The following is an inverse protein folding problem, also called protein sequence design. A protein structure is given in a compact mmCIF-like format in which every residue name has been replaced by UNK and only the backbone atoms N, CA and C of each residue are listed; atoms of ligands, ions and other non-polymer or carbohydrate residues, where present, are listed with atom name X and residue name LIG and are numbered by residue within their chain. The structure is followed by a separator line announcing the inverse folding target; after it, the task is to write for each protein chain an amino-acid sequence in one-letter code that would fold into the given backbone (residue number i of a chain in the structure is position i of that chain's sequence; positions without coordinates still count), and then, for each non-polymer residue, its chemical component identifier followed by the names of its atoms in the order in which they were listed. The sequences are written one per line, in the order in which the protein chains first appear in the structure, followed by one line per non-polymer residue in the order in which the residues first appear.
data_IF_295333343043
#
_entry.id   IF_295333343043
#
_cell.length_a   1.000
_cell.length_b   1.000
_cell.length_c   1.000
_cell.angle_alpha   90.00
_cell.angle_beta   90.00
_cell.angle_gamma   90.00
#
_symmetry.space_group_name_H-M   'P 1'
#
loop_
_entity.id
_entity.type
_entity.pdbx_description
1 polymer ?
#
# COMPACT_ATOMS: atom_id res chain seq x y z
N UNK A 1 6.75 6.26 16.13
CA UNK A 1 7.75 6.23 17.18
C UNK A 1 6.68 7.71 18.18
N UNK A 2 6.96 7.80 19.53
CA UNK A 2 6.05 8.15 20.28
C UNK A 2 7.05 10.01 20.16
N UNK A 3 5.64 10.79 19.72
CA UNK A 3 6.43 12.05 19.72
C UNK A 3 7.69 12.76 20.91
N UNK A 4 8.71 13.10 20.04
CA UNK A 4 9.70 13.39 21.28
C UNK A 4 9.10 14.38 22.72
N UNK A 5 9.54 13.77 23.80
CA UNK A 5 9.23 14.64 24.42
C UNK A 5 9.17 15.85 25.24
N UNK A 6 10.24 16.75 23.99
CA UNK A 6 10.54 18.24 23.95
C UNK A 6 9.37 18.83 22.92
N UNK A 7 8.49 18.10 21.98
CA UNK A 7 7.41 18.07 21.37
C UNK A 7 6.18 18.37 22.13
N UNK A 8 6.33 17.81 23.36
CA UNK A 8 4.77 18.12 24.42
C UNK A 8 4.69 19.49 25.19
N UNK A 9 3.55 20.13 24.74
CA UNK A 9 3.39 21.23 25.12
C UNK A 9 2.87 20.93 26.93
N UNK A 10 3.42 22.15 27.46
CA UNK A 10 2.94 22.26 29.14
C UNK A 10 1.59 21.50 29.72
N UNK A 11 0.46 21.91 28.68
CA UNK A 11 -0.41 21.25 28.56
C UNK A 11 -0.88 19.70 28.38
N UNK A 12 -0.15 19.15 27.32
CA UNK A 12 -0.03 17.78 27.66
C UNK A 12 0.64 16.79 28.96
N UNK A 13 1.32 17.43 29.31
CA UNK A 13 2.07 17.15 30.67
C UNK A 13 0.85 17.27 31.67
N UNK A 14 0.48 17.94 31.85
CA UNK A 14 -0.84 18.10 32.95
C UNK A 14 -2.00 16.98 32.81
N UNK A 15 -1.85 16.53 31.26
CA UNK A 15 -2.27 15.43 30.64
C UNK A 15 -2.11 13.68 31.08
N UNK A 16 -0.85 13.69 31.32
CA UNK A 16 -0.30 13.03 31.48
C UNK A 16 0.21 12.02 30.03
N UNK A 17 -0.40 12.62 28.94
CA UNK A 17 0.27 12.01 27.03
C UNK A 17 0.85 11.61 26.75
N UNK A 18 2.37 12.21 27.28
CA UNK A 18 3.60 11.53 26.67
C UNK A 18 3.28 10.27 27.61
N UNK A 19 2.80 9.83 28.87
CA UNK A 19 2.91 8.34 29.40
C UNK A 19 1.82 7.99 28.53
N UNK A 20 0.18 8.27 28.53
CA UNK A 20 -0.50 7.20 27.87
C UNK A 20 -0.17 6.71 26.21
N UNK A 21 0.20 8.21 25.72
CA UNK A 21 0.65 7.82 24.38
C UNK A 21 1.95 6.86 24.56
N UNK A 22 2.98 6.79 24.83
CA UNK A 22 3.90 5.95 25.18
C UNK A 22 3.50 4.32 25.81
N UNK A 23 2.53 4.29 26.64
CA UNK A 23 2.12 3.04 27.00
C UNK A 23 1.37 2.45 25.57
N UNK A 24 0.32 3.17 24.77
CA UNK A 24 -0.14 2.87 24.01
C UNK A 24 0.18 2.47 22.93
N UNK A 25 1.46 3.23 22.73
CA UNK A 25 2.61 2.92 20.80
C UNK A 25 3.05 1.66 21.50
N UNK A 26 3.58 1.44 22.78
CA UNK A 26 3.95 0.03 23.38
C UNK A 26 3.28 -1.04 22.78
N UNK A 27 2.36 -1.29 23.85
CA UNK A 27 0.75 -1.97 23.16
C UNK A 27 0.77 -2.43 21.68
N UNK A 28 0.39 -1.57 21.18
CA UNK A 28 0.37 -1.86 19.72
C UNK A 28 1.42 -2.00 18.93
N UNK A 29 3.17 -1.69 19.40
CA UNK A 29 4.35 -2.55 18.83
C UNK A 29 4.14 -4.07 19.04
N UNK A 30 3.81 -4.48 20.18
CA UNK A 30 3.57 -5.61 20.76
C UNK A 30 2.89 -6.50 19.78
N UNK A 31 1.27 -6.35 19.45
CA UNK A 31 0.32 -7.00 18.77
C UNK A 31 0.60 -7.25 17.32
N UNK A 32 1.84 -6.07 16.91
CA UNK A 32 2.22 -5.96 15.84
C UNK A 32 3.51 -6.83 15.22
N UNK A 33 4.48 -6.48 16.37
CA UNK A 33 5.33 -7.95 16.51
C UNK A 33 5.49 -9.37 16.33
N UNK A 34 4.19 -9.23 17.18
CA UNK A 34 3.61 -10.47 17.06
C UNK A 34 2.30 -11.25 15.72
N UNK A 35 1.81 -10.16 15.36
CA UNK A 35 1.57 -10.96 14.07
C UNK A 35 2.93 -10.85 12.94
N UNK A 36 3.64 -10.03 12.92
CA UNK A 36 4.80 -10.26 12.03
C UNK A 36 5.77 -11.75 12.23
N UNK A 37 5.28 -12.33 13.13
CA UNK A 37 5.64 -13.46 13.61
C UNK A 37 5.10 -15.11 13.17
N UNK A 38 3.54 -14.33 12.65
CA UNK A 38 2.93 -15.78 12.44
C UNK A 38 3.82 -16.23 11.19
N UNK A 39 3.91 -17.19 10.76
CA UNK A 39 4.29 -18.13 9.70
C UNK A 39 3.59 -18.35 8.78
N UNK A 40 3.69 -18.29 7.26
CA UNK A 40 2.74 -17.99 6.45
C UNK A 40 1.78 -19.61 6.56
N UNK A 41 0.72 -19.76 6.30
CA UNK A 41 -0.08 -21.00 5.89
C UNK A 41 0.20 -21.57 5.04
N UNK A 42 0.35 -21.31 3.99
CA UNK A 42 0.06 -21.56 1.99
C UNK A 42 1.36 -22.79 2.51
N UNK A 43 1.24 -24.18 1.64
CA UNK A 43 1.96 -24.99 1.38
C UNK A 43 3.43 -24.45 0.39
N UNK A 44 2.92 -23.71 -0.61
CA UNK A 44 3.29 -22.96 -2.11
C UNK A 44 4.36 -21.96 -1.35
N UNK A 45 3.82 -21.45 0.01
CA UNK A 45 5.36 -20.53 0.42
C UNK A 45 6.43 -20.51 -0.21
N UNK A 46 7.41 -21.44 -0.09
CA UNK A 46 8.40 -21.53 -0.14
C UNK A 46 8.81 -21.23 -1.90
N UNK A 47 8.41 -22.07 -2.59
CA UNK A 47 8.20 -21.28 -4.18
C UNK A 47 7.78 -20.04 -4.19
N UNK A 48 6.95 -19.64 -3.82
CA UNK A 48 6.45 -17.85 -3.56
C UNK A 48 7.83 -16.88 -3.10
N UNK A 49 7.83 -17.53 -2.27
CA UNK A 49 9.67 -16.90 -1.78
C UNK A 49 10.29 -16.74 -2.73
N UNK A 50 11.28 -18.29 -3.26
CA UNK A 50 12.10 -18.36 -4.00
C UNK A 50 12.21 -17.46 -5.62
N UNK A 51 10.40 -17.46 -5.89
CA UNK A 51 10.19 -16.31 -7.41
C UNK A 51 10.41 -15.04 -6.91
N UNK A 52 10.51 -14.34 -6.11
CA UNK A 52 10.88 -12.73 -5.72
C UNK A 52 12.20 -13.12 -5.68
N UNK A 53 13.14 -14.09 -5.72
CA UNK A 53 14.71 -14.17 -5.69
C UNK A 53 15.46 -13.22 -6.83
N UNK A 54 15.55 -12.13 -6.70
CA UNK A 54 17.03 -11.23 -7.88
C UNK A 54 15.66 -10.73 -8.68
N UNK A 55 14.19 -10.18 -8.30
CA UNK A 55 13.30 -9.75 -9.49
C UNK A 55 13.26 -8.29 -8.64
N UNK A 56 11.97 -7.31 -9.31
CA UNK A 56 11.25 -6.38 -9.02
C UNK A 56 10.35 -6.87 -8.43
N UNK A 57 9.69 -6.52 -7.39
CA UNK A 57 8.50 -6.98 -6.71
C UNK A 57 7.20 -6.35 -6.64
N UNK A 58 6.48 -6.37 -7.12
CA UNK A 58 5.60 -5.12 -6.93
C UNK A 58 4.05 -5.85 -6.51
N UNK A 59 3.60 -5.54 -5.21
CA UNK A 59 3.11 -5.93 -4.16
C UNK A 59 1.42 -5.45 -4.25
N UNK A 60 0.80 -5.73 -4.40
CA UNK A 60 -0.67 -5.26 -3.85
C UNK A 60 -1.53 -5.83 -2.34
N UNK A 61 -1.89 -4.68 -1.75
CA UNK A 61 -2.35 -5.50 -0.28
C UNK A 61 -3.64 -5.30 -0.80
N UNK A 62 -4.63 -6.33 -0.96
CA UNK A 62 -5.63 -7.05 -1.57
C UNK A 62 -6.92 -7.04 0.11
N UNK A 63 -8.06 -6.62 -0.39
CA UNK A 63 -9.07 -6.53 0.60
C UNK A 63 -10.50 -6.29 0.03
N UNK A 64 -11.31 -7.31 0.15
CA UNK A 64 -12.78 -7.51 -0.10
C UNK A 64 -13.06 -7.11 -1.33
N UNK A 65 -12.63 -6.94 -2.31
CA UNK A 65 -12.74 -5.92 -3.68
C UNK A 65 -11.89 -7.12 -4.63
N UNK A 66 -12.88 -8.77 -4.83
CA UNK A 66 -12.37 -9.37 -5.96
C UNK A 66 -12.72 -8.52 -7.52
N UNK A 67 -13.23 -7.95 -7.87
CA UNK A 67 -13.46 -7.26 -9.41
C UNK A 67 -11.97 -6.43 -9.76
N UNK A 68 -11.99 -5.47 -8.62
CA UNK A 68 -10.84 -4.39 -8.65
C UNK A 68 -9.43 -5.22 -8.66
N UNK A 69 -8.68 -6.28 -7.66
CA UNK A 69 -8.17 -6.96 -8.00
C UNK A 69 -7.79 -7.80 -9.34
N UNK A 70 -9.11 -8.45 -9.89
CA UNK A 70 -8.63 -9.27 -10.76
C UNK A 70 -8.44 -8.18 -12.08
N UNK A 71 -8.73 -6.88 -12.09
CA UNK A 71 -8.82 -5.41 -13.11
C UNK A 71 -7.35 -5.13 -12.83
N UNK A 72 -7.18 -5.20 -11.87
CA UNK A 72 -5.73 -4.66 -11.67
C UNK A 72 -4.52 -5.53 -11.98
N UNK A 73 -4.87 -6.69 -11.72
CA UNK A 73 -3.81 -7.72 -11.96
C UNK A 73 -3.88 -8.17 -13.12
N UNK A 74 -5.01 -7.99 -14.29
CA UNK A 74 -4.76 -7.94 -15.69
C UNK A 74 -4.13 -7.24 -16.22
N UNK A 75 -3.82 -5.41 -15.60
CA UNK A 75 -3.61 -4.50 -15.89
C UNK A 75 -1.87 -4.52 -15.20
N UNK A 76 -1.62 -4.71 -14.50
CA UNK A 76 0.04 -4.62 -14.04
C UNK A 76 0.33 -5.92 -15.03
N UNK A 77 -0.11 -7.14 -15.31
CA UNK A 77 0.75 -7.96 -16.20
C UNK A 77 1.05 -7.90 -17.52
N UNK A 78 -0.40 -6.81 -18.07
CA UNK A 78 -0.15 -6.54 -19.49
C UNK A 78 0.77 -5.02 -19.63
N UNK A 79 1.01 -4.01 -18.55
CA UNK A 79 1.38 -3.24 -18.63
C UNK A 79 2.73 -2.86 -17.82
N UNK A 80 3.12 -3.79 -16.72
CA UNK A 80 4.51 -3.77 -16.20
C UNK A 80 4.61 -5.18 -16.02
N UNK A 81 4.91 -5.72 -17.27
CA UNK A 81 5.33 -7.59 -17.46
C UNK A 81 6.77 -7.69 -17.05
N UNK A 82 7.67 -6.60 -16.75
CA UNK A 82 8.76 -7.55 -15.70
C UNK A 82 8.95 -6.96 -14.19
N UNK A 83 7.75 -6.61 -14.00
CA UNK A 83 7.84 -6.80 -12.47
C UNK A 83 6.63 -7.86 -11.77
N UNK A 84 7.39 -8.51 -11.25
CA UNK A 84 6.74 -9.81 -10.42
C UNK A 84 5.35 -9.24 -9.34
N UNK A 85 4.65 -9.34 -9.86
CA UNK A 85 3.36 -9.00 -9.20
C UNK A 85 2.59 -10.13 -7.95
N UNK A 86 2.73 -9.30 -6.86
CA UNK A 86 2.04 -9.99 -5.99
C UNK A 86 1.11 -9.66 -5.14
N UNK A 87 -0.13 -10.53 -5.01
CA UNK A 87 -1.47 -10.30 -4.13
C UNK A 87 -1.18 -11.13 -2.87
N UNK A 88 -1.10 -9.82 -2.08
CA UNK A 88 -1.00 -10.30 0.08
C UNK A 88 -2.72 -9.94 -0.23
N UNK A 89 -2.94 -11.22 0.47
CA UNK A 89 -4.39 -10.50 0.61
C UNK A 89 -4.71 -10.64 2.17
N UNK A 90 -5.38 -9.16 2.27
CA UNK A 90 -5.96 -8.98 3.95
C UNK A 90 -7.31 -9.17 4.11
N UNK A 91 -8.18 -9.42 3.24
CA UNK A 91 -9.71 -9.95 3.06
C UNK A 91 -10.25 -9.83 4.44
N UNK A 92 -11.21 -9.71 5.74
CA UNK A 92 -12.08 -9.90 6.32
C UNK A 92 -13.00 -10.56 5.92
N UNK A 93 -13.63 -10.86 4.49
CA UNK A 93 -14.66 -11.72 4.26
C UNK A 93 -13.69 -12.78 3.42
N UNK A 94 -14.14 -14.04 4.16
CA UNK A 94 -13.97 -15.64 3.52
C UNK A 94 -14.33 -15.19 2.08
N UNK A 95 -15.74 -15.41 1.94
CA UNK A 95 -16.00 -15.07 0.06
C UNK A 95 -14.98 -14.27 -0.79
N UNK A 96 -14.61 -12.79 -0.14
CA UNK A 96 -14.22 -12.44 -1.24
C UNK A 96 -12.77 -12.90 -1.28
N UNK A 97 -12.43 -13.12 -0.07
CA UNK A 97 -11.00 -13.98 -0.40
C UNK A 97 -10.66 -15.21 -1.16
N UNK A 98 -11.80 -16.32 -1.05
CA UNK A 98 -11.31 -16.98 -2.13
C UNK A 98 -12.35 -16.88 -3.73
N UNK A 99 -12.53 -15.94 -3.78
CA UNK A 99 -12.90 -15.24 -5.07
C UNK A 99 -11.25 -14.59 -5.62
N UNK A 100 -10.93 -14.02 -4.67
CA UNK A 100 -9.74 -13.21 -5.05
C UNK A 100 -8.55 -14.23 -5.43
N UNK A 101 -8.14 -15.26 -4.74
CA UNK A 101 -7.31 -16.48 -4.88
C UNK A 101 -7.52 -17.19 -5.95
N UNK A 102 -9.28 -17.75 -6.84
CA UNK A 102 -9.18 -18.51 -7.35
C UNK A 102 -8.95 -17.67 -8.76
N UNK A 103 -9.52 -16.00 -8.59
CA UNK A 103 -8.86 -15.10 -9.53
C UNK A 103 -7.16 -14.90 -10.01
N UNK A 104 -6.82 -15.08 -9.36
CA UNK A 104 -5.21 -15.31 -9.07
C UNK A 104 -4.74 -16.81 -9.35
N UNK A 105 -5.47 -17.99 -9.17
CA UNK A 105 -4.83 -18.61 -9.52
C UNK A 105 -5.20 -19.30 -11.31
N UNK A 106 -6.20 -18.91 -11.78
CA UNK A 106 -6.62 -18.75 -12.78
C UNK A 106 -5.66 -18.09 -13.57
N UNK A 107 -5.07 -16.85 -13.52
CA UNK A 107 -4.49 -15.80 -14.20
C UNK A 107 -3.34 -16.15 -14.17
N UNK A 108 -2.67 -17.32 -13.25
CA UNK A 108 -1.38 -17.34 -12.70
C UNK A 108 -0.67 -16.09 -12.06
N UNK A 109 -1.57 -15.22 -11.16
CA UNK A 109 -0.83 -14.40 -10.38
C UNK A 109 -0.69 -14.99 -8.78
N UNK A 110 0.92 -14.56 -8.63
CA UNK A 110 1.39 -15.27 -7.19
C UNK A 110 0.39 -14.66 -6.06
N UNK A 111 -0.09 -15.21 -4.91
CA UNK A 111 -1.15 -14.95 -4.11
C UNK A 111 -0.80 -15.74 -3.20
N UNK A 112 -0.36 -14.80 -1.58
CA UNK A 112 -0.68 -15.12 -0.43
C UNK A 112 -1.97 -14.58 0.47
N UNK A 113 -2.39 -15.36 0.99
CA UNK A 113 -3.37 -15.03 2.41
C UNK A 113 -2.24 -14.74 3.90
N UNK A 114 -2.92 -13.42 3.77
CA UNK A 114 -2.17 -13.08 4.95
C UNK A 114 -2.94 -13.94 6.63
N UNK A 115 -2.18 -14.15 7.51
CA UNK A 115 -3.10 -13.98 8.65
C UNK A 115 -4.07 -13.08 9.09
N UNK A 116 -5.12 -13.41 9.87
CA UNK A 116 -6.57 -12.67 10.61
C UNK A 116 -5.41 -11.18 10.85
N UNK A 117 -6.10 -10.31 10.45
CA UNK A 117 -5.22 -8.59 11.17
C UNK A 117 -6.22 -8.41 12.57
N UNK A 118 -5.29 -8.47 13.60
CA UNK A 118 -5.82 -7.36 14.48
C UNK A 118 -6.17 -6.78 14.55
N UNK A 119 -6.13 -6.03 13.47
CA UNK A 119 -6.70 -4.25 13.34
C UNK A 119 -8.16 -4.61 12.36
N UNK A 120 -9.36 -4.12 13.15
CA UNK A 120 -10.38 -4.46 11.88
C UNK A 120 -11.15 -2.76 12.25
N UNK A 121 -12.47 -2.74 11.38
CA UNK A 121 -12.59 -1.60 11.30
C UNK A 121 -12.44 -0.39 10.84
N UNK A 122 -13.11 1.03 9.88
CA UNK A 122 -12.45 1.95 9.61
C UNK A 122 -11.55 2.81 10.30
N UNK A 123 -11.57 3.02 11.34
CA UNK A 123 -11.06 3.92 12.87
C UNK A 123 -9.41 2.97 12.76
N UNK A 124 -8.92 1.49 11.93
CA UNK A 124 -7.78 1.03 12.24
C UNK A 124 -7.28 1.11 11.14
N UNK A 125 -8.33 0.95 10.19
CA UNK A 125 -7.79 0.50 8.68
C UNK A 125 -6.50 0.91 8.12
N UNK A 126 -5.62 2.05 8.24
CA UNK A 126 -4.71 2.38 8.16
C UNK A 126 -3.54 1.57 8.67
N UNK A 127 -3.91 1.36 10.15
CA UNK A 127 -2.87 0.54 11.48
C UNK A 127 -2.88 -0.97 10.60
N UNK A 128 -4.26 -1.79 10.14
CA UNK A 128 -4.73 -2.69 9.23
C UNK A 128 -3.61 -3.38 8.20
N UNK A 129 -3.59 -1.94 7.16
CA UNK A 129 -2.77 -1.76 6.03
C UNK A 129 -1.51 -2.08 6.19
N UNK A 130 -1.01 -1.33 7.06
CA UNK A 130 0.57 -0.86 7.64
C UNK A 130 1.25 -2.15 8.33
N UNK A 131 0.42 -3.12 8.83
CA UNK A 131 0.27 -4.34 9.50
C UNK A 131 0.67 -5.72 8.38
N UNK A 132 -0.14 -5.65 7.35
CA UNK A 132 -0.26 -6.50 6.43
C UNK A 132 1.08 -6.10 5.65
N UNK A 133 1.79 -5.01 4.99
CA UNK A 133 2.63 -4.59 4.22
C UNK A 133 4.08 -5.00 5.47
N UNK A 134 3.94 -4.99 6.55
CA UNK A 134 4.89 -5.43 7.84
C UNK A 134 5.09 -6.76 7.52
N UNK A 135 4.50 -8.06 7.37
CA UNK A 135 4.26 -8.62 7.24
C UNK A 135 4.83 -9.50 6.18
N UNK A 136 4.32 -9.00 5.02
CA UNK A 136 4.95 -9.00 3.78
C UNK A 136 6.29 -8.72 3.27
N UNK A 137 6.77 -7.84 3.72
CA UNK A 137 7.87 -7.44 4.15
C UNK A 137 8.61 -8.33 4.99
N UNK A 138 8.75 -8.69 6.44
CA UNK A 138 9.04 -9.90 7.22
C UNK A 138 9.05 -11.02 6.32
N UNK A 139 8.17 -11.84 6.54
CA UNK A 139 7.66 -13.32 5.85
C UNK A 139 8.08 -13.70 4.05
N UNK A 140 8.14 -12.59 3.10
CA UNK A 140 7.63 -12.94 1.89
C UNK A 140 9.40 -12.44 1.28
N UNK A 141 9.14 -10.76 1.69
CA UNK A 141 10.49 -9.94 0.65
C UNK A 141 11.34 -10.32 1.37
N UNK A 142 11.76 -9.95 2.86
CA UNK A 142 13.15 -10.61 3.12
C UNK A 142 13.80 -11.58 3.15
N UNK A 143 13.32 -12.65 3.29
CA UNK A 143 13.79 -14.34 3.25
C UNK A 143 13.81 -14.48 1.32
N UNK A 144 12.74 -13.54 0.43
CA UNK A 144 13.04 -13.74 -1.08
C UNK A 144 14.11 -13.12 -1.44
N UNK A 145 14.49 -12.10 -0.80
CA UNK A 145 15.92 -10.85 -1.27
C UNK A 145 15.40 -10.67 -2.85
N UNK A 146 14.32 -9.91 -3.29
CA UNK A 146 14.34 -9.31 -4.54
C UNK A 146 15.20 -8.05 -4.54
N UNK A 147 15.36 -7.57 -5.71
CA UNK A 147 16.15 -6.50 -6.43
C UNK A 147 15.94 -4.95 -5.51
N UNK A 148 14.58 -5.54 -5.89
CA UNK A 148 13.62 -4.29 -5.35
C UNK A 148 12.25 -4.43 -5.13
N UNK A 149 11.45 -3.94 -4.68
CA UNK A 149 9.76 -3.87 -3.88
C UNK A 149 9.33 -2.84 -4.01
N UNK A 150 7.85 -2.99 -4.40
CA UNK A 150 6.82 -1.53 -4.33
C UNK A 150 5.63 -2.21 -3.58
N UNK A 151 5.43 -1.26 -3.27
CA UNK A 151 3.55 -1.28 -2.62
C UNK A 151 2.45 -0.53 -3.73
N UNK A 152 1.76 -0.96 -3.80
CA UNK A 152 0.29 -0.04 -4.47
C UNK A 152 -0.76 -0.88 -3.99
N UNK A 153 -1.90 0.50 -3.91
CA UNK A 153 -3.29 -0.21 -3.42
C UNK A 153 -3.63 -0.91 -4.24
N UNK A 154 -5.13 -1.67 -3.91
CA UNK A 154 -5.76 -2.08 -4.93
C UNK A 154 -6.17 -1.76 -5.84
N UNK A 155 -6.74 -0.31 -5.79
CA UNK A 155 -7.74 0.53 -6.25
C UNK A 155 -6.90 1.42 -7.02
N UNK A 156 -5.56 0.99 -7.51
CA UNK A 156 -4.75 2.02 -8.19
C UNK A 156 -4.11 1.24 -9.97
N UNK A 157 -4.62 1.71 -10.61
CA UNK A 157 -4.43 0.92 -11.71
C UNK A 157 -3.55 1.60 -12.59
N UNK A 158 -2.05 1.13 -13.41
CA UNK A 158 -1.71 1.62 -14.60
C UNK A 158 -2.57 1.93 -15.94
N UNK A 159 -2.92 2.89 -16.30
CA UNK A 159 -3.28 2.85 -17.90
C UNK A 159 -2.66 2.78 -18.97
N UNK A 160 -1.58 3.08 -18.74
CA UNK A 160 -0.16 2.85 -19.64
C UNK A 160 1.04 1.84 -19.68
N UNK A 161 1.99 1.44 -20.20
CA UNK A 161 2.85 0.47 -20.40
C UNK A 161 4.12 1.45 -19.32
N UNK A 162 4.55 1.67 -18.55
CA UNK A 162 5.36 1.81 -17.41
C UNK A 162 6.54 1.42 -16.88
N UNK A 163 7.41 1.69 -16.88
CA UNK A 163 8.55 0.94 -15.61
C UNK A 163 8.35 1.50 -13.61
N UNK A 164 7.55 1.80 -12.92
CA UNK A 164 7.26 2.35 -11.75
C UNK A 164 8.90 1.97 -10.91
N UNK A 165 9.75 0.87 -11.30
CA UNK A 165 10.78 0.88 -10.82
C UNK A 165 11.79 1.48 -11.32
N UNK A 166 12.18 1.92 -12.41
CA UNK A 166 12.91 3.18 -13.04
C UNK A 166 13.67 4.22 -12.20
N UNK A 167 12.91 4.54 -11.43
CA UNK A 167 13.87 5.50 -10.59
C UNK A 167 14.47 4.84 -9.19
N UNK A 168 14.52 3.63 -9.04
CA UNK A 168 15.18 3.23 -8.33
C UNK A 168 16.62 2.40 -8.88
N UNK A 169 16.99 3.17 -10.10
CA UNK A 169 18.25 2.68 -10.88
C UNK A 169 19.40 3.83 -10.04
N UNK A 170 18.75 4.45 -9.66
CA UNK A 170 19.78 6.07 -8.64
C UNK A 170 18.84 6.35 -7.96
N UNK A 171 18.02 5.99 -7.19
CA UNK A 171 17.26 6.11 -6.01
C UNK A 171 17.59 5.11 -4.94
N UNK A 172 17.32 5.21 -3.68
CA UNK A 172 17.20 4.14 -2.77
C UNK A 172 15.88 3.97 -2.68
N UNK A 173 14.73 4.75 -3.01
CA UNK A 173 13.05 4.77 -2.35
C UNK A 173 12.64 5.53 -3.09
N UNK A 174 11.37 5.38 -3.95
CA UNK A 174 10.84 6.56 -4.66
C UNK A 174 9.14 5.83 -4.49
N UNK A 175 8.42 7.17 -4.69
CA UNK A 175 6.95 7.00 -4.41
C UNK A 175 5.99 8.48 -4.16
N UNK A 176 4.74 8.40 -4.03
CA UNK A 176 4.03 9.47 -3.46
C UNK A 176 4.38 10.54 -2.48
N UNK A 177 5.31 11.31 -2.90
CA UNK A 177 5.11 12.61 -1.02
C UNK A 177 3.97 13.07 -0.14
N UNK A 178 3.50 12.17 1.07
CA UNK A 178 2.80 12.65 2.22
C UNK A 178 3.53 14.55 2.72
N UNK A 179 3.11 14.77 3.11
CA UNK A 179 3.25 16.12 4.21
C UNK A 179 2.15 15.77 5.88
N UNK A 180 2.86 16.14 6.79
CA UNK A 180 2.44 16.04 8.19
C UNK A 180 3.26 17.51 8.82
N UNK A 181 2.48 18.03 8.97
CA UNK A 181 3.40 19.46 9.39
C UNK A 181 5.03 19.73 8.63
N UNK A 182 6.13 19.39 9.37
CA UNK A 182 7.06 19.56 8.81
C UNK A 182 7.82 18.01 8.35
N UNK A 183 7.16 17.18 8.65
CA UNK A 183 7.45 15.96 8.39
C UNK A 183 6.90 15.36 6.72
N UNK A 184 7.56 14.96 6.16
CA UNK A 184 7.02 13.90 4.68
C UNK A 184 7.14 12.31 4.58
N UNK A 185 6.65 11.48 4.55
CA UNK A 185 6.35 9.95 4.20
C UNK A 185 6.03 9.84 2.87
N UNK A 186 6.14 8.79 2.31
CA UNK A 186 5.91 8.03 1.42
C UNK A 186 4.39 7.60 1.60
N UNK A 187 3.49 7.42 0.83
CA UNK A 187 1.88 7.17 0.76
C UNK A 187 2.00 5.39 0.39
N UNK A 188 1.52 5.14 1.42
CA UNK A 188 2.06 3.16 1.51
C UNK A 188 0.84 2.86 0.12
N UNK A 189 -0.04 3.57 -0.63
CA UNK A 189 -0.18 2.97 -1.72
C UNK A 189 0.22 3.28 -2.64
N UNK A 190 1.75 4.00 -2.65
CA UNK A 190 2.27 4.18 -4.02
C UNK A 190 3.98 4.57 -3.67
N UNK A 191 4.37 3.25 -3.06
CA UNK A 191 5.94 3.38 -2.65
C UNK A 191 6.94 2.54 -3.00
N UNK A 192 8.05 2.66 -3.27
CA UNK A 192 9.23 1.55 -3.83
C UNK A 192 10.65 2.11 -3.20
N UNK A 193 11.06 0.83 -3.32
CA UNK A 193 12.46 0.59 -2.27
C UNK A 193 13.37 -0.49 -3.12
N UNK A 194 14.31 -0.02 -2.79
CA UNK A 194 15.71 -1.00 -3.26
C UNK A 194 15.82 -1.84 -2.34
N UNK A 195 15.67 -3.17 -2.25
CA UNK A 195 15.64 -4.32 -0.62
C UNK A 195 16.76 -3.88 -0.22
N UNK A 196 18.29 -4.02 -0.64
CA UNK A 196 19.19 -3.69 0.27
C UNK A 196 19.14 -2.05 1.56
N UNK A 197 18.28 -1.30 0.75
CA UNK A 197 18.29 -0.03 1.76
C UNK A 197 16.84 -0.16 2.32
N UNK A 198 15.93 -1.39 2.27
CA UNK A 198 14.85 -1.63 3.36
C UNK A 198 15.58 -2.30 4.33
N UNK A 199 16.50 -3.23 3.77
CA UNK A 199 17.41 -4.16 4.91
C UNK A 199 18.11 -3.41 6.08
N UNK A 200 18.88 -2.45 5.33
CA UNK A 200 19.73 -1.90 6.26
C UNK A 200 18.69 -0.66 6.69
N UNK A 201 17.68 0.23 6.78
CA UNK A 201 16.95 0.96 7.30
C UNK A 201 15.72 0.04 8.89
N UNK A 202 15.51 -1.00 8.43
CA UNK A 202 14.72 -1.75 8.31
C UNK A 202 13.20 -1.33 8.96
N UNK A 203 13.06 -1.38 8.00
CA UNK A 203 11.57 -0.54 7.04
C UNK A 203 9.97 -0.80 8.07
N UNK A 204 9.26 0.09 8.49
CA UNK A 204 8.32 -0.45 9.36
C UNK A 204 7.20 0.62 8.58
N UNK A 205 6.68 0.14 8.38
CA UNK A 205 5.03 0.36 7.79
C UNK A 205 3.89 1.07 8.68
N UNK A 206 4.66 0.82 9.58
CA UNK A 206 3.42 1.43 10.63
C UNK A 206 3.18 2.62 10.57
N UNK A 207 1.65 3.23 10.64
CA UNK A 207 1.14 4.77 11.51
C UNK A 207 1.91 4.50 12.45
N UNK A 208 1.93 6.73 12.79
CA UNK A 208 2.48 7.10 13.46
C UNK A 208 1.11 8.34 14.08
N UNK A 209 -0.12 8.19 14.33
CA UNK A 209 -1.63 9.18 14.70
C UNK A 209 -0.46 9.80 15.77
N UNK A 210 0.61 9.70 16.40
CA UNK A 210 0.49 10.73 17.44
C UNK A 210 1.34 12.16 16.89
N UNK A 211 2.03 11.69 15.85
CA UNK A 211 2.79 12.69 15.51
C UNK A 211 2.26 13.23 13.81
N UNK A 212 0.93 12.58 13.51
CA UNK A 212 0.49 12.60 12.30
C UNK A 212 0.30 12.11 11.31
N UNK A 213 0.96 10.98 11.28
CA UNK A 213 1.82 10.13 10.10
C UNK A 213 0.96 9.14 9.67
N UNK A 214 0.25 8.56 8.77
CA UNK A 214 -0.34 7.71 8.29
C UNK A 214 0.76 6.12 8.21
N UNK A 215 -0.05 5.28 7.02
CA UNK A 215 0.69 4.17 6.85
C UNK A 215 2.02 4.43 6.09
N UNK A 216 3.31 3.81 6.60
CA UNK A 216 4.20 4.27 6.01
C UNK A 216 5.24 5.09 7.04
N UNK A 217 4.82 5.96 7.98
CA UNK A 217 4.94 6.64 8.53
C UNK A 217 5.77 6.62 9.77
N UNK A 218 6.16 5.28 10.28
CA UNK A 218 7.19 5.30 10.80
C UNK A 218 8.43 4.93 10.81
N UNK A 219 8.52 4.99 9.05
CA UNK A 219 9.65 5.26 8.84
C UNK A 219 10.48 6.50 8.80
N UNK A 220 9.98 7.66 9.26
CA UNK A 220 10.58 8.78 9.63
C UNK A 220 11.58 8.56 9.97
N UNK A 221 12.19 8.63 11.31
CA UNK A 221 13.11 8.82 12.25
C UNK A 221 14.14 7.73 10.89
N UNK A 222 14.22 6.80 10.79
CA UNK A 222 15.17 5.63 10.22
C UNK A 222 15.41 5.67 8.55
N UNK A 223 14.36 7.19 8.03
CA UNK A 223 14.89 7.19 6.49
C UNK A 223 14.27 8.55 6.14
N UNK A 224 13.53 8.82 6.23
CA UNK A 224 12.67 10.09 6.02
C UNK A 224 13.36 11.72 6.35
N UNK A 225 14.08 11.30 7.83
CA UNK A 225 14.21 12.99 8.42
C UNK A 225 15.91 13.04 7.85
N UNK A 226 16.18 11.98 7.38
CA UNK A 226 17.52 11.73 6.44
C UNK A 226 17.98 11.94 5.23
N UNK A 227 16.58 12.33 4.81
CA UNK A 227 16.41 12.69 3.14
C UNK A 227 16.21 14.11 3.07
N UNK A 228 17.01 14.84 1.82
CA UNK A 228 16.17 15.89 0.90
C UNK A 228 15.07 15.65 0.74
N UNK A 229 13.83 15.38 0.60
CA UNK A 229 12.62 15.86 -0.47
C UNK A 229 12.54 16.17 -1.79
N UNK A 230 13.93 17.09 -1.74
CA UNK A 230 13.55 17.68 -2.99
C UNK A 230 14.51 16.63 -4.02
N UNK A 231 15.35 15.83 -3.41
CA UNK A 231 15.69 15.04 -4.41
C UNK A 231 15.09 13.64 -4.83
N UNK A 232 13.89 13.40 -4.43
CA UNK A 232 12.97 12.52 -5.12
C UNK A 232 12.26 13.47 -5.89
N UNK A 233 11.83 13.15 -7.33
CA UNK A 233 10.78 13.77 -8.18
C UNK A 233 9.60 13.90 -7.50
N UNK A 234 8.73 15.26 -7.58
CA UNK A 234 7.38 15.38 -7.45
C UNK A 234 6.61 14.71 -8.32
N UNK A 235 5.90 13.48 -7.82
CA UNK A 235 4.50 13.46 -8.99
C UNK A 235 3.22 14.08 -8.64
N UNK A 236 2.77 15.25 -9.36
CA UNK A 236 1.66 15.78 -9.05
C UNK A 236 0.54 14.84 -9.37
N UNK A 237 -0.56 15.30 -8.15
CA UNK A 237 -1.92 14.26 -8.26
C UNK A 237 -2.67 15.60 -8.77
N UNK A 238 -3.45 14.90 -9.76
CA UNK A 238 -4.98 15.70 -10.20
C UNK A 238 -5.72 15.16 -9.99
N UNK A 239 -6.54 15.73 -9.31
CA UNK A 239 -7.91 14.89 -9.19
C UNK A 239 -9.20 15.58 -10.58
N UNK A 240 -9.76 14.61 -10.88
CA UNK A 240 -10.84 14.84 -11.98
C UNK A 240 -12.75 14.00 -11.74
N UNK A 241 -13.13 14.75 -12.16
CA UNK A 241 -14.71 14.42 -12.01
C UNK A 241 -15.18 13.28 -12.94
N UNK A 242 -15.07 12.05 -12.53
CA UNK A 242 -15.79 10.61 -13.15
C UNK A 242 -17.05 10.68 -13.69
N UNK A 243 -17.96 11.45 -12.63
CA UNK A 243 -19.50 11.22 -13.44
C UNK A 243 -19.69 13.03 -13.77
N UNK A 244 -20.32 13.27 -14.97
CA UNK A 244 -21.46 14.32 -15.46
C UNK A 244 -22.10 15.05 -14.62
N UNK A 245 -22.19 16.53 -14.43
CA UNK A 245 -22.54 17.19 -13.26
C UNK A 245 -23.17 16.84 -11.88
N UNK A 246 -22.06 16.05 -11.71
CA UNK A 246 -21.33 15.74 -10.40
C UNK A 246 -20.54 16.44 -9.58
N UNK A 247 -20.77 16.94 -8.72
CA UNK A 247 -19.46 18.51 -8.10
C UNK A 247 -17.89 17.56 -7.39
N UNK A 248 -17.29 17.85 -7.73
CA UNK A 248 -15.50 16.88 -7.60
C UNK A 248 -15.32 16.42 -6.79
N UNK A 249 -15.84 16.88 -5.23
CA UNK A 249 -15.92 15.90 -3.83
C UNK A 249 -16.35 15.12 -3.75
N UNK A 250 -17.83 14.99 -4.45
CA UNK A 250 -18.59 13.52 -4.57
C UNK A 250 -18.15 12.64 -5.02
N UNK A 251 -17.90 12.76 -6.35
CA UNK A 251 -16.72 11.62 -6.94
C UNK A 251 -16.39 11.89 -7.87
N UNK A 252 -14.91 11.59 -7.11
CA UNK A 252 -13.66 11.82 -8.27
C UNK A 252 -12.95 10.80 -8.12
N UNK A 253 -11.67 10.77 -9.23
CA UNK A 253 -10.48 10.06 -9.33
C UNK A 253 -9.65 10.40 -9.52
N UNK A 254 -8.43 10.22 -9.32
CA UNK A 254 -6.91 10.99 -8.84
C UNK A 254 -6.06 10.31 -9.80
N UNK A 255 -5.53 11.26 -11.31
CA UNK A 255 -4.15 10.93 -11.61
C UNK A 255 -3.25 10.79 -11.08
N UNK A 256 -1.92 10.28 -11.34
CA UNK A 256 -0.72 10.21 -11.23
C UNK A 256 -0.10 9.72 -12.19
N UNK A 257 0.21 10.47 -12.85
CA UNK A 257 0.73 10.54 -14.34
C UNK A 257 -0.10 9.25 -15.28
N UNK A 258 0.60 8.18 -15.55
CA UNK A 258 -0.21 7.43 -16.18
C UNK A 258 -0.97 6.26 -14.91
N UNK A 259 -1.02 6.51 -13.75
CA UNK A 259 -2.21 5.82 -12.99
C UNK A 259 -3.09 6.57 -12.92
N UNK A 260 -3.79 5.99 -12.65
CA UNK A 260 -5.21 6.01 -12.39
C UNK A 260 -5.97 5.35 -10.89
N UNK A 261 -6.28 6.40 -10.00
CA UNK A 261 -6.41 6.12 -8.34
C UNK A 261 -8.40 5.81 -8.45
N UNK A 262 -8.77 5.07 -8.04
CA UNK A 262 -10.59 5.29 -7.53
C UNK A 262 -10.36 6.05 -6.98
N UNK A 263 -9.57 5.95 -5.49
CA UNK A 263 -10.11 6.83 -4.17
C UNK A 263 -11.17 6.10 -3.70
N UNK A 264 -10.85 4.62 -3.58
CA UNK A 264 -12.03 3.85 -2.62
C UNK A 264 -13.46 4.79 -2.40
N UNK A 265 -13.33 4.94 -0.61
CA UNK A 265 -14.28 5.23 -0.44
C UNK A 265 -14.59 6.88 -0.49
N UNK A 266 -13.46 7.63 -0.98
CA UNK A 266 -14.12 9.28 -0.85
C UNK A 266 -14.96 9.97 -1.75
N UNK A 267 -15.52 10.46 -1.18
CA UNK A 267 -16.87 11.20 -1.78
C UNK A 267 -17.69 11.06 -1.12
N UNK A 268 -19.23 11.04 -1.65
CA UNK A 268 -20.54 10.67 -1.53
C UNK A 268 -20.84 9.49 -1.66
N UNK A 269 -20.96 8.71 -0.75
CA UNK A 269 -21.23 7.02 -0.79
C UNK A 269 -22.65 7.01 -1.72
N UNK A 270 -23.42 7.57 -1.96
CA UNK A 270 -24.62 8.00 -3.04
C UNK A 270 -24.27 7.48 -4.11
N UNK A 271 -22.72 8.09 -4.68
CA UNK A 271 -22.52 7.47 -6.33
C UNK A 271 -21.13 6.70 -6.01
N UNK A 272 -21.12 5.93 -4.64
CA UNK A 272 -20.19 4.68 -4.99
C UNK A 272 -20.17 3.77 -6.27
N UNK A 273 -21.32 3.32 -6.68
CA UNK A 273 -21.32 2.54 -7.62
C UNK A 273 -21.47 3.10 -9.02
N UNK A 274 -22.30 4.55 -9.09
CA UNK A 274 -21.80 5.25 -10.49
C UNK A 274 -20.27 4.97 -10.69
N UNK A 275 -19.32 5.55 -10.07
CA UNK A 275 -17.94 5.91 -9.73
C UNK A 275 -17.54 4.87 -9.98
N UNK A 276 -17.53 3.69 -9.49
CA UNK A 276 -17.06 2.13 -10.11
C UNK A 276 -17.30 1.97 -11.77
N UNK A 277 -18.56 2.32 -11.84
CA UNK A 277 -18.84 1.41 -13.04
C UNK A 277 -18.45 2.78 -14.21
N UNK A 278 -17.94 4.26 -13.93
CA UNK A 278 -17.09 5.07 -14.70
C UNK A 278 -15.91 5.22 -14.74
N UNK A 279 -15.26 4.12 -13.59
CA UNK A 279 -14.38 3.57 -13.59
C UNK A 279 -13.67 2.91 -14.79
N UNK A 280 -14.78 1.50 -14.08
CA UNK A 280 -14.68 0.45 -15.04
C UNK A 280 -14.85 0.94 -16.60
N UNK A 281 -15.62 1.82 -16.95
CA UNK A 281 -15.38 2.19 -18.29
C UNK A 281 -14.07 2.82 -18.39
N UNK A 282 -13.96 3.57 -18.03
CA UNK A 282 -12.60 4.59 -18.26
C UNK A 282 -11.13 3.40 -18.60
N UNK A 283 -11.09 2.43 -17.84
CA UNK A 283 -10.28 1.51 -17.98
C UNK A 283 -10.32 0.30 -19.14
N UNK A 284 -11.51 -0.25 -19.56
CA UNK A 284 -11.63 -0.64 -20.44
C UNK A 284 -11.37 0.53 -21.73
N UNK A 285 -11.67 1.63 -21.93
CA UNK A 285 -11.56 2.31 -22.70
C UNK A 285 -10.01 2.86 -23.58
N UNK A 286 -9.14 2.89 -22.60
CA UNK A 286 -7.59 3.04 -22.32
C UNK A 286 -6.83 1.92 -22.40
N UNK A 287 -7.59 0.98 -21.50
CA UNK A 287 -6.72 -0.58 -21.40
C UNK A 287 -6.90 -1.66 -21.65
N UNK A 288 -7.66 -1.89 -22.89
CA UNK A 288 -8.71 -2.92 -23.37
C UNK A 288 -8.53 -4.04 -22.77
N UNK A 289 -9.08 -4.89 -21.60
CA UNK A 289 -8.78 -6.35 -21.02
C UNK A 289 -9.30 -7.50 -22.51
N UNK A 290 -8.02 -8.20 -22.57
CA UNK A 290 -8.06 -9.16 -23.64
C UNK A 290 -9.71 -10.29 -22.40
N UNK A 291 -10.71 -10.03 -24.06
CA UNK A 291 -11.23 -11.05 -23.51
C UNK A 291 -10.47 -12.21 -23.32
N UNK A 292 -10.77 -13.14 -21.93
CA UNK A 292 -10.42 -14.62 -21.90
C UNK A 292 -11.18 -15.66 -22.67
N UNK A 293 -10.06 -16.16 -23.43
CA UNK A 293 -10.43 -17.32 -23.90
C UNK A 293 -9.99 -18.42 -23.09
#
# INVERSE_FOLDING_TARGET
MPKRLSEHTFRDWIKLRPILQSIKSRRYRMIDRAYCRIAPSDAAIDSLIASCAGRQVLVTIAFNDAELIQIQSQLVRRLIPQALHLIADNSSDATAAQAIRSDCRTHQVPYVRLPRNPWQGLAAASRSHGQAMNWVLRQILTPGRPVSFGYIDHDLFPTRPCDPFAPLESLPFYGDKRWAGNRWFLWAGYCFFRFEQAERTRLDFSQDWFIGLDTGGANWAQLYSQWDPRRLPDRPIRETSILPGVELRQAYVEWREDWLHEVGLAGDSAFKAQKRAAVLRLLEDRAPLSKAG
#
